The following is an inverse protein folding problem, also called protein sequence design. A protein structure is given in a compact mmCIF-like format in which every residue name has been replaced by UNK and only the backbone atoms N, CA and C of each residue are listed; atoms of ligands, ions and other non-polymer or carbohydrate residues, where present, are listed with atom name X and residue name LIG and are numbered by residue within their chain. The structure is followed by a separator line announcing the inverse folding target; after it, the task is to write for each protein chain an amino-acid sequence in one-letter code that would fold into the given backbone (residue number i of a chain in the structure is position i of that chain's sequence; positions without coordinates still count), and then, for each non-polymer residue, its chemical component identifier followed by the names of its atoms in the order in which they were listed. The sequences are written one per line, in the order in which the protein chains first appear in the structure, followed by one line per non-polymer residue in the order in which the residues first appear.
data_IF_718256227967
#
_entry.id   IF_718256227967
#
_cell.length_a   1.000
_cell.length_b   1.000
_cell.length_c   1.000
_cell.angle_alpha   90.00
_cell.angle_beta   90.00
_cell.angle_gamma   90.00
#
_symmetry.space_group_name_H-M   'P 1'
#
loop_
_entity.id
_entity.type
_entity.pdbx_description
1 polymer ?
#
# COMPACT_ATOMS: atom_id res chain seq x y z
N UNK A 1 22.31 -19.83 -10.30
CA UNK A 1 21.08 -18.91 -9.40
C UNK A 1 20.87 -17.67 -10.24
N UNK A 2 19.75 -17.93 -11.50
CA UNK A 2 18.96 -17.08 -12.40
C UNK A 2 18.34 -16.28 -11.50
N UNK A 3 18.91 -15.04 -11.33
CA UNK A 3 17.62 -13.71 -10.87
C UNK A 3 17.02 -13.50 -12.19
N UNK A 4 16.06 -14.52 -12.15
CA UNK A 4 14.79 -14.29 -12.69
C UNK A 4 14.13 -12.99 -12.31
N UNK A 5 14.92 -11.47 -12.74
CA UNK A 5 14.71 -10.26 -12.27
C UNK A 5 12.95 -10.36 -12.29
N UNK A 6 12.54 -10.76 -11.69
CA UNK A 6 10.77 -10.23 -11.88
C UNK A 6 10.55 -9.21 -12.56
N UNK A 7 11.03 -8.45 -13.47
CA UNK A 7 10.59 -7.43 -14.36
C UNK A 7 9.49 -7.29 -15.10
N UNK A 8 8.78 -6.36 -14.13
CA UNK A 8 7.13 -6.69 -13.91
C UNK A 8 7.15 -5.69 -15.99
N UNK A 9 6.47 -6.49 -16.30
CA UNK A 9 6.95 -6.43 -17.75
C UNK A 9 5.65 -5.66 -18.04
N UNK A 10 4.93 -4.96 -17.53
CA UNK A 10 3.66 -3.52 -17.47
C UNK A 10 4.45 -2.73 -17.58
N UNK A 11 4.41 -1.71 -18.73
CA UNK A 11 5.14 -0.85 -19.24
C UNK A 11 4.76 0.05 -18.14
N UNK A 12 3.92 0.27 -17.25
CA UNK A 12 3.45 1.54 -16.30
C UNK A 12 4.09 1.04 -15.10
N UNK A 13 4.99 -0.23 -14.81
CA UNK A 13 5.76 -0.50 -13.85
C UNK A 13 7.02 0.26 -13.32
N UNK A 14 7.62 0.72 -14.26
CA UNK A 14 8.65 1.66 -13.83
C UNK A 14 7.88 3.33 -13.52
N UNK A 15 6.60 3.30 -13.96
CA UNK A 15 6.18 4.29 -13.39
C UNK A 15 5.88 4.66 -11.91
N UNK A 16 5.20 3.22 -11.28
CA UNK A 16 4.67 3.49 -10.28
C UNK A 16 5.51 3.02 -8.93
N UNK A 17 6.47 2.68 -10.12
CA UNK A 17 8.17 2.26 -8.60
C UNK A 17 8.93 3.42 -8.16
N UNK A 18 8.85 4.43 -9.44
CA UNK A 18 9.06 6.16 -8.84
C UNK A 18 7.99 7.01 -8.44
N UNK A 19 7.14 6.03 -7.50
CA UNK A 19 6.30 7.24 -7.23
C UNK A 19 5.15 8.06 -7.64
N UNK A 20 4.94 7.31 -8.57
CA UNK A 20 3.83 8.41 -10.02
C UNK A 20 2.69 8.50 -9.13
N UNK A 21 2.16 7.76 -8.47
CA UNK A 21 0.95 7.67 -7.34
C UNK A 21 1.01 8.81 -6.71
N UNK A 22 2.05 9.51 -6.10
CA UNK A 22 2.16 10.83 -4.88
C UNK A 22 1.26 11.76 -5.48
N UNK A 23 1.55 12.19 -6.80
CA UNK A 23 1.12 13.34 -7.77
C UNK A 23 -0.62 13.33 -8.62
N UNK A 24 -0.95 11.55 -8.40
CA UNK A 24 -2.12 11.48 -9.42
C UNK A 24 -3.43 11.35 -8.34
N UNK A 25 -4.26 12.44 -9.10
CA UNK A 25 -5.45 13.03 -8.67
C UNK A 25 -6.36 11.23 -8.65
N UNK A 26 -6.95 11.03 -7.42
CA UNK A 26 -8.25 9.72 -7.34
C UNK A 26 -8.86 9.48 -8.50
N UNK A 27 -9.33 10.50 -9.73
CA UNK A 27 -9.42 9.97 -11.09
C UNK A 27 -8.48 9.35 -12.01
N UNK A 28 -7.60 9.65 -11.75
CA UNK A 28 -6.56 9.09 -12.38
C UNK A 28 -5.77 7.71 -11.85
N UNK A 29 -6.95 7.31 -10.82
CA UNK A 29 -6.14 5.30 -10.13
C UNK A 29 -7.05 4.82 -11.61
N UNK A 30 -6.71 3.88 -12.09
CA UNK A 30 -6.69 2.46 -12.97
C UNK A 30 -7.34 2.09 -11.76
N UNK A 31 -8.13 0.54 -12.86
CA UNK A 31 -8.76 -0.34 -11.62
C UNK A 31 -8.30 -1.68 -12.15
N UNK A 32 -7.81 -1.95 -13.61
CA UNK A 32 -7.92 -2.66 -14.16
C UNK A 32 -7.44 -4.19 -14.01
N UNK A 33 -5.74 -3.62 -13.68
CA UNK A 33 -4.80 -4.31 -13.69
C UNK A 33 -3.74 -4.48 -12.24
N UNK A 34 -3.45 -5.54 -11.76
CA UNK A 34 -2.91 -6.14 -10.23
C UNK A 34 -2.36 -4.62 -9.66
N UNK A 35 -1.40 -4.35 -11.13
CA UNK A 35 -0.77 -3.21 -10.49
C UNK A 35 -1.35 -1.37 -10.17
N UNK A 36 -2.39 -1.85 -11.42
CA UNK A 36 -3.64 -0.78 -10.67
C UNK A 36 -3.80 -0.52 -9.24
N UNK A 37 -4.50 -1.83 -9.13
CA UNK A 37 -4.77 -1.86 -7.01
C UNK A 37 -3.79 -1.67 -6.62
N UNK A 38 -2.13 -2.22 -6.79
CA UNK A 38 -1.06 -1.53 -5.74
C UNK A 38 -0.64 -0.13 -5.90
N UNK A 39 -0.96 0.44 -7.24
CA UNK A 39 -1.25 2.23 -7.08
C UNK A 39 -2.29 2.56 -6.64
N UNK A 40 -3.27 2.14 -6.74
CA UNK A 40 -4.10 2.24 -5.69
C UNK A 40 -3.94 3.27 -4.19
N UNK A 41 -3.49 1.41 -3.28
CA UNK A 41 -3.38 1.58 -1.90
C UNK A 41 -2.71 2.38 -1.97
N UNK A 42 -0.99 2.12 -2.67
CA UNK A 42 -0.47 3.08 -1.90
C UNK A 42 -0.54 4.93 -2.35
N UNK A 43 -1.69 4.92 -3.17
CA UNK A 43 -2.12 6.05 -2.75
C UNK A 43 -2.71 6.38 -1.68
N UNK A 44 -3.90 5.65 -1.49
CA UNK A 44 -4.07 5.33 -0.14
C UNK A 44 -3.54 6.16 0.93
N UNK A 45 -2.11 5.05 1.26
CA UNK A 45 -1.35 4.94 2.27
C UNK A 45 -0.77 6.49 2.70
N UNK A 46 -0.31 7.24 1.23
CA UNK A 46 0.30 8.34 0.78
C UNK A 46 -0.39 9.61 1.34
N UNK A 47 -1.53 9.72 0.92
CA UNK A 47 -3.19 10.63 1.36
C UNK A 47 -3.56 10.59 2.76
N UNK A 48 -2.67 9.68 3.37
CA UNK A 48 -3.61 9.81 4.92
C UNK A 48 -2.57 9.74 5.65
N UNK A 49 -2.62 10.67 6.42
CA UNK A 49 -1.63 11.18 7.22
C UNK A 49 -1.83 9.78 9.11
N UNK A 50 -2.95 9.21 9.54
CA UNK A 50 -3.35 7.95 9.66
C UNK A 50 -3.75 6.94 9.49
N UNK A 51 -3.77 5.67 10.55
CA UNK A 51 -4.39 4.59 9.80
C UNK A 51 -5.86 4.71 9.93
N UNK A 52 -6.23 5.47 10.60
CA UNK A 52 -7.78 6.15 10.51
C UNK A 52 -8.34 6.84 9.07
N UNK A 53 -7.58 7.70 9.15
CA UNK A 53 -7.94 8.80 8.01
C UNK A 53 -7.20 7.60 6.25
N UNK A 54 -6.87 6.96 6.30
CA UNK A 54 -6.52 5.79 5.25
C UNK A 54 -7.27 4.84 5.35
N UNK A 55 -8.40 4.31 5.87
CA UNK A 55 -9.52 3.59 6.02
C UNK A 55 -10.35 4.31 6.24
N UNK A 56 -10.63 5.49 5.99
CA UNK A 56 -11.55 6.24 5.62
C UNK A 56 -11.63 6.46 3.98
N UNK A 57 -10.52 6.47 3.58
CA UNK A 57 -10.60 6.72 2.44
C UNK A 57 -10.53 5.43 1.81
N UNK A 58 -9.55 4.28 2.29
CA UNK A 58 -10.03 3.36 1.70
C UNK A 58 -11.81 2.44 1.57
N UNK A 59 -12.46 3.16 2.58
CA UNK A 59 -14.02 3.09 2.51
C UNK A 59 -14.70 3.55 1.56
N UNK A 60 -13.99 4.72 0.86
CA UNK A 60 -14.56 5.48 -0.63
C UNK A 60 -13.85 4.83 -1.42
N UNK A 61 -12.74 4.27 -1.52
CA UNK A 61 -12.16 3.18 -2.70
C UNK A 61 -12.88 1.81 -2.40
N UNK A 62 -13.69 1.52 -1.51
CA UNK A 62 -14.12 -0.37 -1.08
C UNK A 62 -15.37 -0.43 -1.73
N UNK A 63 -15.98 0.54 -1.81
CA UNK A 63 -17.10 0.81 -3.46
C UNK A 63 -16.55 0.06 -4.47
N UNK A 64 -15.31 -0.03 -4.56
CA UNK A 64 -14.69 -0.11 -6.20
C UNK A 64 -13.99 -1.51 -6.11
N UNK A 65 -13.00 -2.04 -5.44
CA UNK A 65 -12.26 -3.22 -5.44
C UNK A 65 -11.81 -3.80 -3.87
N UNK A 66 -12.33 -4.83 -3.92
CA UNK A 66 -11.89 -5.70 -2.64
C UNK A 66 -10.47 -5.66 -2.37
N UNK A 67 -9.37 -6.02 -3.65
CA UNK A 67 -8.08 -6.22 -4.09
C UNK A 67 -7.33 -5.11 -3.36
N UNK A 68 -7.71 -3.84 -3.27
CA UNK A 68 -7.12 -2.87 -3.04
C UNK A 68 -7.08 -2.84 -1.73
N UNK A 69 -8.13 -3.27 -0.82
CA UNK A 69 -8.11 -3.31 0.82
C UNK A 69 -7.09 -4.47 1.39
N UNK A 70 -7.02 -5.24 0.45
CA UNK A 70 -6.07 -6.53 1.16
C UNK A 70 -4.59 -5.61 1.29
N UNK A 71 -3.70 -5.20 -0.55
CA UNK A 71 -3.22 -4.35 -0.14
C UNK A 71 -2.52 -3.47 0.49
N UNK A 72 -3.70 -2.74 0.95
CA UNK A 72 -3.59 -1.64 2.04
C UNK A 72 -3.58 -2.20 2.51
N UNK A 73 -4.61 -3.11 3.33
CA UNK A 73 -4.16 -3.76 4.98
C UNK A 73 -2.70 -4.47 5.57
N UNK A 74 -1.93 -4.75 3.92
CA UNK A 74 -0.97 -5.44 4.12
C UNK A 74 0.38 -4.36 4.67
N UNK A 75 0.29 -3.34 3.94
CA UNK A 75 0.64 -2.15 4.24
C UNK A 75 0.85 -1.05 5.28
N UNK A 76 -0.05 -1.14 5.68
CA UNK A 76 -0.87 -0.69 6.67
C UNK A 76 -0.48 -1.47 8.47
N UNK A 77 -0.17 -3.00 7.77
CA UNK A 77 0.00 -4.07 9.04
C UNK A 77 1.81 -3.72 9.50
N UNK A 78 2.42 -3.99 7.76
CA UNK A 78 3.96 -3.76 8.04
C UNK A 78 4.26 -2.75 9.07
N UNK A 79 3.66 -1.05 8.72
CA UNK A 79 3.88 0.05 8.86
C UNK A 79 3.19 0.45 10.16
N UNK A 80 2.79 0.16 10.74
CA UNK A 80 1.74 0.66 11.84
C UNK A 80 2.05 -0.86 13.25
N UNK A 81 1.92 -2.06 12.43
CA UNK A 81 2.10 -3.13 13.07
C UNK A 81 3.67 -3.10 13.69
N UNK A 82 4.40 -3.48 13.34
CA UNK A 82 6.14 -3.82 13.54
C UNK A 82 6.32 -2.37 14.43
N UNK A 83 6.09 -1.96 15.07
CA UNK A 83 6.19 -0.75 15.88
C UNK A 83 5.77 -1.38 17.66
N UNK A 84 4.59 -2.40 17.31
CA UNK A 84 3.97 -2.60 18.68
C UNK A 84 4.93 -3.93 19.74
N UNK A 85 5.42 -4.64 18.18
CA UNK A 85 6.50 -5.48 18.62
C UNK A 85 7.86 -5.18 19.82
N UNK A 86 7.97 -3.89 20.22
CA UNK A 86 9.06 -3.00 21.16
C UNK A 86 8.41 -2.99 22.68
N UNK A 87 7.05 -3.37 22.78
CA UNK A 87 6.36 -2.54 24.11
C UNK A 87 6.64 -4.13 24.69
N UNK A 88 6.56 -5.27 24.13
CA UNK A 88 6.30 -6.47 24.61
C UNK A 88 7.73 -7.37 25.44
N UNK A 89 8.59 -6.91 25.47
CA UNK A 89 9.66 -7.61 26.34
C UNK A 89 9.37 -7.17 27.95
N UNK A 90 9.15 -8.32 28.75
CA UNK A 90 9.22 -8.60 29.75
C UNK A 90 10.10 -8.78 30.78
N UNK A 91 11.60 -8.75 29.84
CA UNK A 91 12.20 -9.62 30.54
C UNK A 91 14.03 -8.55 30.26
N UNK A 92 13.66 -7.38 31.08
CA UNK A 92 14.61 -6.68 31.72
C UNK A 92 14.58 -5.92 32.92
N UNK A 93 14.45 -6.58 33.79
CA UNK A 93 14.57 -6.60 35.35
C UNK A 93 15.26 -7.59 36.00
N UNK A 94 16.81 -7.40 35.81
CA UNK A 94 18.11 -7.60 36.76
C UNK A 94 18.34 -6.79 37.61
#
# INVERSE_FOLDING_TARGET
MEQRALAAQSPNTGAVMRGSWRRKSRNQLGRSDWLDVVEAALWCFWHSDTLRDGEALLGVLLGADIRICIVYGMLAGAFYLADQDELHNPLVTN
#
